data_IF_942001856368
#
_entry.id   IF_942001856368
#
_cell.length_a   1.000
_cell.length_b   1.000
_cell.length_c   1.000
_cell.angle_alpha   90.00
_cell.angle_beta   90.00
_cell.angle_gamma   90.00
#
_symmetry.space_group_name_H-M   'P 1'
#
loop_
_entity.id
_entity.type
_entity.pdbx_description
1 polymer ?
#
# COMPACT_ATOMS: atom_id res chain seq x y z
N UNK A 1 -4.66 -30.73 17.19
CA UNK A 1 -4.93 -29.64 17.51
C UNK A 1 -4.83 -28.17 16.23
N UNK A 2 -5.78 -27.92 15.90
CA UNK A 2 -6.08 -26.85 14.59
C UNK A 2 -5.48 -25.72 14.69
N UNK A 3 -4.30 -25.46 14.17
CA UNK A 3 -3.49 -23.97 13.86
C UNK A 3 -4.55 -23.06 13.71
N UNK A 4 -4.63 -22.20 14.32
CA UNK A 4 -5.49 -20.89 13.80
C UNK A 4 -4.58 -19.91 13.20
N UNK A 5 -5.21 -19.69 11.61
CA UNK A 5 -4.60 -18.27 10.96
C UNK A 5 -4.65 -17.34 12.10
N UNK A 6 -3.20 -16.53 12.73
CA UNK A 6 -3.32 -15.25 13.06
C UNK A 6 -3.29 -14.15 12.09
N UNK A 7 -2.72 -14.59 10.86
CA UNK A 7 -3.14 -13.43 9.80
C UNK A 7 -4.07 -13.16 9.06
N UNK A 8 -5.25 -14.37 9.35
CA UNK A 8 -6.44 -14.11 8.11
C UNK A 8 -6.73 -14.06 7.15
N UNK A 9 -5.16 -14.77 6.57
CA UNK A 9 -5.03 -15.25 4.77
C UNK A 9 -5.29 -16.43 4.51
N UNK A 10 -5.95 -17.64 5.48
CA UNK A 10 -5.98 -18.86 5.74
C UNK A 10 -7.84 -19.39 5.41
N UNK A 11 -8.77 -18.63 5.14
CA UNK A 11 -10.12 -18.39 4.57
C UNK A 11 -10.94 -19.69 4.88
N UNK A 12 -11.73 -19.74 5.60
CA UNK A 12 -12.58 -21.10 5.91
C UNK A 12 -13.81 -21.21 5.55
N UNK A 13 -14.47 -19.68 5.24
CA UNK A 13 -15.87 -19.35 4.59
C UNK A 13 -15.86 -18.16 4.45
N UNK A 14 -15.88 -18.19 2.69
CA UNK A 14 -16.12 -16.68 2.47
C UNK A 14 -17.20 -15.75 2.92
N UNK A 15 -17.96 -15.86 3.20
CA UNK A 15 -19.43 -15.46 3.92
C UNK A 15 -19.22 -15.28 5.45
N UNK A 16 -18.25 -15.61 5.88
CA UNK A 16 -18.60 -15.32 7.37
C UNK A 16 -17.08 -14.64 8.05
N UNK A 17 -17.39 -13.11 8.53
CA UNK A 17 -16.41 -13.00 9.22
C UNK A 17 -16.07 -14.08 10.38
N UNK A 18 -14.12 -13.88 10.58
CA UNK A 18 -13.98 -14.36 11.48
C UNK A 18 -14.55 -14.45 13.02
N UNK A 19 -15.11 -15.78 13.78
CA UNK A 19 -15.62 -15.17 14.91
C UNK A 19 -14.74 -14.65 16.35
N UNK A 20 -13.64 -14.64 15.96
CA UNK A 20 -12.25 -14.07 16.65
C UNK A 20 -13.24 -12.48 16.78
N UNK A 21 -13.20 -12.21 15.68
CA UNK A 21 -13.27 -10.43 16.26
C UNK A 21 -15.04 -10.18 16.04
N UNK A 22 -15.91 -10.93 15.58
CA UNK A 22 -17.56 -10.81 15.76
C UNK A 22 -18.29 -11.31 14.90
N UNK A 23 -19.77 -10.88 14.59
CA UNK A 23 -20.43 -11.86 13.41
C UNK A 23 -20.22 -10.84 12.14
N UNK A 24 -21.07 -11.31 11.00
CA UNK A 24 -21.49 -10.41 10.06
C UNK A 24 -22.10 -9.31 10.30
N UNK A 25 -23.07 -9.22 11.26
CA UNK A 25 -23.74 -7.96 11.46
C UNK A 25 -22.75 -7.10 13.15
N UNK A 26 -22.12 -7.55 13.43
CA UNK A 26 -21.56 -6.76 14.19
C UNK A 26 -20.29 -5.86 13.03
N UNK A 27 -19.74 -6.76 12.15
CA UNK A 27 -19.20 -5.88 10.87
C UNK A 27 -20.05 -5.17 9.61
N UNK A 28 -21.31 -5.00 9.95
CA UNK A 28 -22.59 -4.52 9.46
C UNK A 28 -22.19 -3.11 10.11
N UNK A 29 -22.41 -3.03 11.49
CA UNK A 29 -22.66 -2.53 12.59
C UNK A 29 -21.54 -1.08 12.31
N UNK A 30 -20.08 -1.87 12.47
CA UNK A 30 -18.77 -1.31 12.28
C UNK A 30 -18.68 -0.64 10.66
N UNK A 31 -19.42 -0.64 10.01
CA UNK A 31 -19.25 0.04 8.77
C UNK A 31 -20.33 1.42 8.31
N UNK A 32 -21.49 0.72 8.91
CA UNK A 32 -22.54 1.52 9.63
C UNK A 32 -21.51 3.12 9.76
N UNK A 33 -21.24 2.33 11.34
CA UNK A 33 -20.67 3.51 12.38
C UNK A 33 -19.47 4.67 11.32
N UNK A 34 -18.72 3.66 10.65
CA UNK A 34 -17.15 3.93 10.31
C UNK A 34 -18.45 5.79 8.91
N UNK A 35 -19.08 4.87 8.57
CA UNK A 35 -19.78 6.12 7.48
C UNK A 35 -20.51 7.29 8.18
N UNK A 36 -21.30 6.84 9.22
CA UNK A 36 -21.10 7.95 9.76
C UNK A 36 -20.41 8.91 10.42
N UNK A 37 -18.98 8.97 10.68
CA UNK A 37 -17.87 9.76 10.43
C UNK A 37 -17.51 10.02 9.54
N UNK A 38 -17.99 9.53 8.36
CA UNK A 38 -17.72 10.21 7.23
C UNK A 38 -16.17 9.41 6.41
N UNK A 39 -15.91 8.07 7.23
CA UNK A 39 -14.98 6.92 6.56
C UNK A 39 -15.62 6.04 5.91
N UNK A 40 -14.70 5.56 5.24
CA UNK A 40 -14.71 4.78 4.28
C UNK A 40 -14.27 3.57 4.60
N UNK A 41 -15.05 1.74 4.12
CA UNK A 41 -14.53 0.71 4.99
C UNK A 41 -13.69 -0.18 3.54
N UNK A 42 -12.67 -0.27 3.50
CA UNK A 42 -11.98 -1.02 2.48
C UNK A 42 -11.88 -2.50 3.00
N UNK A 43 -12.50 -3.69 2.37
CA UNK A 43 -12.31 -5.09 2.68
C UNK A 43 -10.98 -5.78 1.92
N UNK A 44 -10.00 -6.19 2.70
CA UNK A 44 -9.00 -7.57 2.32
C UNK A 44 -10.19 -8.64 1.73
N UNK A 45 -9.30 -9.22 0.76
CA UNK A 45 -10.33 -10.35 0.07
C UNK A 45 -8.88 -10.97 -0.24
N UNK A 46 -9.39 -12.40 -0.81
CA UNK A 46 -8.38 -13.39 -1.23
C UNK A 46 -9.19 -14.33 -2.06
N UNK A 47 -8.50 -14.09 -3.46
CA UNK A 47 -9.40 -15.12 -4.33
C UNK A 47 -8.12 -15.91 -4.71
N UNK A 48 -6.69 -16.00 -4.49
CA UNK A 48 -6.22 -16.59 -4.99
C UNK A 48 -5.97 -18.03 -4.71
N UNK A 49 -6.53 -18.37 -3.30
CA UNK A 49 -6.03 -19.76 -2.50
C UNK A 49 -7.07 -19.38 -1.24
N UNK A 50 -7.52 -20.44 -0.35
CA UNK A 50 -8.24 -20.79 0.37
C UNK A 50 -7.07 -21.26 1.63
N UNK A 51 -7.83 -21.57 2.83
CA UNK A 51 -7.63 -22.06 4.24
C UNK A 51 -7.43 -23.66 3.94
N UNK A 52 -6.71 -24.62 4.55
CA UNK A 52 -6.72 -26.06 4.54
C UNK A 52 -7.63 -26.75 5.10
N UNK A 53 -8.15 -25.85 5.95
CA UNK A 53 -8.89 -26.01 7.04
C UNK A 53 -10.65 -25.57 6.31
N UNK A 54 -10.68 -25.02 5.07
CA UNK A 54 -11.76 -25.01 4.37
C UNK A 54 -12.46 -26.50 4.17
N UNK A 55 -14.53 -26.03 4.12
CA UNK A 55 -14.70 -27.64 3.70
C UNK A 55 -14.06 -28.29 2.35
N UNK A 56 -13.84 -27.45 1.71
CA UNK A 56 -13.67 -27.53 -0.51
C UNK A 56 -12.03 -28.74 0.36
N UNK A 57 -11.39 -28.98 0.77
CA UNK A 57 -10.16 -29.57 0.93
C UNK A 57 -10.61 -31.14 1.29
N UNK A 58 -12.14 -31.50 1.62
CA UNK A 58 -12.56 -32.56 1.59
C UNK A 58 -13.49 -33.02 1.16
N UNK A 59 -14.13 -32.23 0.41
CA UNK A 59 -15.74 -32.44 -0.24
C UNK A 59 -15.69 -31.17 -1.28
N UNK A 60 -14.54 -31.31 -2.18
CA UNK A 60 -14.51 -30.05 -3.33
C UNK A 60 -15.56 -30.05 -4.41
N UNK A 61 -16.64 -28.91 -4.32
CA UNK A 61 -17.53 -28.99 -5.22
C UNK A 61 -17.43 -29.92 -6.98
N UNK A 62 -16.07 -29.34 -7.28
CA UNK A 62 -15.88 -30.34 -8.43
C UNK A 62 -14.59 -30.70 -8.47
N UNK A 63 -13.81 -31.53 -9.45
CA UNK A 63 -12.69 -32.54 -9.40
C UNK A 63 -11.45 -31.35 -9.19
N UNK A 64 -11.62 -30.21 -10.38
CA UNK A 64 -10.76 -29.54 -11.00
C UNK A 64 -11.31 -27.97 -9.64
N UNK A 65 -11.38 -27.91 -8.66
CA UNK A 65 -11.92 -27.22 -7.66
C UNK A 65 -10.91 -26.29 -7.64
N UNK A 66 -9.69 -27.14 -7.23
CA UNK A 66 -8.31 -26.17 -6.75
C UNK A 66 -6.90 -26.69 -7.95
N UNK A 67 -6.23 -26.11 -8.50
CA UNK A 67 -5.38 -26.27 -9.55
C UNK A 67 -3.96 -27.68 -9.28
N UNK A 68 -4.01 -27.71 -7.81
CA UNK A 68 -2.97 -29.08 -7.30
C UNK A 68 -4.66 -29.73 -5.83
N UNK A 69 -4.64 -31.00 -6.05
CA UNK A 69 -5.63 -31.64 -5.39
C UNK A 69 -4.71 -31.62 -3.57
N UNK A 70 -3.30 -31.42 -4.16
CA UNK A 70 -2.74 -32.00 -2.29
C UNK A 70 -1.24 -30.77 -2.63
N UNK A 71 -0.88 -30.61 -1.99
CA UNK A 71 0.11 -29.88 -1.23
C UNK A 71 1.51 -30.56 -1.95
N UNK A 72 1.42 -30.60 -3.22
CA UNK A 72 2.90 -31.47 -4.00
C UNK A 72 3.92 -29.95 -4.96
N UNK A 73 3.23 -28.47 -5.06
CA UNK A 73 3.86 -27.91 -6.25
C UNK A 73 3.35 -26.35 -4.97
N UNK A 74 4.27 -25.92 -4.28
CA UNK A 74 4.84 -24.62 -3.88
C UNK A 74 4.52 -23.36 -4.97
N UNK A 75 3.81 -22.37 -5.06
CA UNK A 75 4.59 -21.30 -5.87
C UNK A 75 5.79 -20.76 -5.68
N UNK A 76 5.85 -20.18 -6.97
CA UNK A 76 7.57 -19.84 -6.99
C UNK A 76 7.75 -18.76 -6.42
N UNK A 77 6.59 -17.90 -5.66
CA UNK A 77 6.44 -16.77 -5.36
C UNK A 77 7.38 -15.31 -6.52
N UNK A 78 7.83 -15.77 -7.62
CA UNK A 78 8.03 -15.13 -8.36
C UNK A 78 7.30 -14.40 -9.75
N UNK A 79 6.58 -13.27 -9.68
CA UNK A 79 5.62 -12.85 -10.46
C UNK A 79 5.90 -12.37 -12.13
N UNK A 80 7.04 -12.15 -12.38
CA UNK A 80 8.34 -12.13 -13.32
C UNK A 80 7.53 -12.91 -14.34
N UNK A 81 7.30 -13.92 -13.88
CA UNK A 81 7.12 -14.96 -15.28
C UNK A 81 5.54 -14.71 -16.09
N UNK A 82 4.89 -13.76 -15.20
CA UNK A 82 3.58 -13.32 -15.61
C UNK A 82 3.02 -12.74 -17.10
N UNK A 83 4.59 -11.61 -16.94
CA UNK A 83 4.36 -11.11 -17.90
C UNK A 83 5.92 -10.47 -18.58
N UNK A 84 6.61 -11.31 -18.22
CA UNK A 84 7.83 -12.33 -19.23
C UNK A 84 7.35 -12.91 -20.60
N UNK A 85 8.21 -12.24 -21.80
CA UNK A 85 7.81 -12.50 -23.19
C UNK A 85 8.51 -14.02 -23.27
N UNK A 86 9.13 -14.32 -22.35
CA UNK A 86 10.30 -15.47 -23.03
C UNK A 86 10.48 -16.07 -21.15
N UNK A 87 9.47 -16.17 -21.00
CA UNK A 87 9.07 -17.00 -19.44
C UNK A 87 8.22 -18.89 -20.07
N UNK A 88 8.91 -19.69 -19.51
CA UNK A 88 9.13 -21.31 -19.71
C UNK A 88 7.91 -21.40 -19.22
N UNK A 89 6.85 -22.07 -19.55
CA UNK A 89 5.52 -22.58 -19.56
C UNK A 89 5.15 -22.94 -18.01
N UNK A 90 6.54 -23.83 -17.17
CA UNK A 90 6.56 -24.66 -16.11
C UNK A 90 7.17 -23.14 -14.81
N UNK A 91 7.70 -21.69 -14.85
CA UNK A 91 8.23 -21.07 -14.66
C UNK A 91 6.20 -20.40 -14.03
N UNK A 92 5.45 -20.17 -15.30
CA UNK A 92 4.37 -19.53 -15.28
C UNK A 92 3.34 -20.68 -14.46
N UNK A 93 4.00 -21.68 -14.35
CA UNK A 93 2.54 -22.65 -13.99
C UNK A 93 3.17 -22.85 -12.27
N UNK A 94 4.45 -22.99 -12.11
CA UNK A 94 4.80 -22.71 -10.74
C UNK A 94 3.88 -21.39 -10.04
N UNK A 95 3.93 -20.33 -10.70
CA UNK A 95 3.56 -19.11 -9.95
C UNK A 95 1.73 -19.03 -9.96
N UNK A 96 1.45 -20.02 -10.60
CA UNK A 96 -0.18 -19.58 -10.85
C UNK A 96 -0.75 -20.94 -10.06
N UNK A 97 -0.20 -21.93 -10.19
CA UNK A 97 -1.31 -23.27 -9.68
C UNK A 97 -0.46 -23.66 -8.37
N UNK A 98 0.56 -23.40 -8.10
CA UNK A 98 1.55 -23.43 -6.90
C UNK A 98 0.63 -23.11 -5.65
N UNK A 99 0.64 -23.89 -4.64
CA UNK A 99 -0.19 -23.27 -3.41
C UNK A 99 0.59 -22.43 -2.57
N UNK A 100 0.06 -20.79 -2.58
CA UNK A 100 1.04 -20.21 -1.40
C UNK A 100 1.71 -20.48 -0.28
N UNK A 101 1.41 -21.51 0.33
CA UNK A 101 1.91 -22.26 1.71
C UNK A 101 0.90 -23.59 1.32
N UNK A 102 1.60 -24.69 2.95
CA UNK A 102 0.98 -25.96 2.78
C UNK A 102 -0.37 -25.88 3.49
N UNK A 103 -0.84 -24.38 4.33
CA UNK A 103 -2.47 -24.16 4.41
C UNK A 103 -2.78 -23.27 4.23
N UNK A 104 -2.39 -23.34 2.51
CA UNK A 104 -3.42 -21.68 1.82
C UNK A 104 -3.52 -23.09 0.07
N UNK A 105 -4.52 -23.54 0.46
CA UNK A 105 -4.49 -24.51 -1.17
C UNK A 105 -5.19 -23.27 -2.37
N UNK A 106 -4.32 -23.87 -3.42
CA UNK A 106 -4.50 -23.01 -4.57
C UNK A 106 -6.13 -23.34 -4.80
N UNK A 107 -6.87 -22.30 -5.66
CA UNK A 107 -8.11 -22.06 -5.82
C UNK A 107 -7.79 -21.82 -7.82
N UNK A 108 -8.28 -22.72 -8.58
CA UNK A 108 -8.48 -23.01 -9.94
C UNK A 108 -9.56 -21.63 -10.41
N UNK A 109 -9.27 -20.86 -10.51
CA UNK A 109 -10.11 -19.53 -11.02
C UNK A 109 -10.30 -19.80 -12.69
N UNK A 110 -9.78 -20.45 -13.56
CA UNK A 110 -10.35 -20.96 -14.88
C UNK A 110 -11.57 -22.09 -14.75
N UNK A 111 -11.98 -22.59 -13.69
CA UNK A 111 -13.18 -23.46 -13.13
C UNK A 111 -14.16 -22.31 -13.17
N UNK A 112 -15.36 -22.16 -14.13
CA UNK A 112 -16.47 -20.97 -14.25
C UNK A 112 -16.98 -20.58 -12.97
N UNK A 113 -17.40 -21.73 -11.87
CA UNK A 113 -17.86 -21.80 -10.96
C UNK A 113 -16.81 -21.77 -9.57
N UNK A 114 -15.90 -22.07 -9.88
CA UNK A 114 -14.76 -21.00 -8.77
C UNK A 114 -14.73 -19.36 -8.86
N UNK A 115 -14.74 -19.25 -9.99
CA UNK A 115 -14.71 -17.84 -10.99
C UNK A 115 -16.01 -17.13 -10.41
N UNK A 116 -17.47 -17.70 -10.31
CA UNK A 116 -18.43 -17.23 -10.32
C UNK A 116 -18.69 -17.36 -9.08
N UNK A 117 -18.04 -17.84 -7.92
CA UNK A 117 -18.45 -18.16 -6.51
C UNK A 117 -17.77 -16.60 -6.15
N UNK A 118 -16.46 -16.51 -6.50
CA UNK A 118 -15.68 -15.48 -5.85
C UNK A 118 -15.92 -13.96 -6.23
N UNK A 119 -16.52 -13.95 -7.60
CA UNK A 119 -17.22 -12.62 -8.13
C UNK A 119 -18.61 -12.42 -7.32
N UNK A 120 -19.54 -12.99 -7.18
CA UNK A 120 -20.66 -13.01 -6.39
C UNK A 120 -20.36 -12.75 -5.09
N UNK A 121 -19.54 -13.23 -4.18
CA UNK A 121 -19.01 -13.58 -2.87
C UNK A 121 -18.74 -11.73 -2.89
N UNK A 122 -17.72 -11.05 -3.79
CA UNK A 122 -17.35 -9.47 -3.78
C UNK A 122 -18.59 -9.08 -3.35
N UNK A 123 -19.30 -9.33 -4.37
CA UNK A 123 -20.74 -8.15 -4.86
C UNK A 123 -21.51 -8.58 -3.57
N UNK A 124 -21.53 -9.87 -2.91
CA UNK A 124 -22.61 -10.02 -1.86
C UNK A 124 -22.27 -8.95 -0.58
N UNK A 125 -20.50 -9.15 -0.41
CA UNK A 125 -20.16 -8.40 1.02
C UNK A 125 -20.25 -7.06 0.65
N UNK A 126 -20.11 -6.26 -0.56
CA UNK A 126 -21.04 -4.88 -0.80
C UNK A 126 -22.21 -4.63 -0.86
N UNK A 127 -23.28 -5.36 -1.19
CA UNK A 127 -24.75 -5.33 -0.79
C UNK A 127 -25.12 -5.73 0.68
N UNK A 128 -24.14 -6.50 1.39
CA UNK A 128 -24.68 -7.35 2.83
C UNK A 128 -24.40 -6.06 3.72
N UNK A 129 -22.85 -5.49 3.60
CA UNK A 129 -22.33 -4.81 4.51
C UNK A 129 -21.98 -3.55 4.23
N UNK A 130 -22.01 -3.20 2.85
CA UNK A 130 -22.32 -1.81 2.19
C UNK A 130 -20.44 -1.16 2.00
N UNK A 131 -19.61 -2.33 2.16
CA UNK A 131 -18.26 -2.32 1.81
C UNK A 131 -18.03 -0.96 0.93
N UNK A 132 -17.05 -0.18 0.59
CA UNK A 132 -16.52 0.76 -0.09
C UNK A 132 -15.09 0.78 -1.41
N UNK A 133 -14.44 -0.19 -0.81
CA UNK A 133 -13.69 -0.76 -1.59
C UNK A 133 -12.89 -1.96 -1.25
N UNK A 134 -12.30 -2.72 -1.93
CA UNK A 134 -11.83 -4.06 -1.68
C UNK A 134 -10.36 -3.89 -1.94
N UNK A 135 -9.48 -4.22 -1.10
CA UNK A 135 -8.03 -4.75 -1.48
C UNK A 135 -8.20 -6.21 -1.92
N UNK A 136 -7.23 -6.62 -3.09
CA UNK A 136 -7.63 -7.99 -3.11
C UNK A 136 -6.00 -8.52 -2.87
N UNK A 137 -5.58 -9.53 -2.48
CA UNK A 137 -5.06 -10.05 -1.57
C UNK A 137 -3.92 -10.90 -2.80
N UNK A 138 -2.83 -10.52 -2.99
CA UNK A 138 -1.78 -11.46 -4.16
C UNK A 138 -2.28 -11.97 -5.89
N UNK A 139 -3.25 -10.47 -6.00
CA UNK A 139 -3.72 -10.06 -6.67
C UNK A 139 -2.92 -11.31 -8.17
N UNK A 140 -1.90 -10.82 -8.18
CA UNK A 140 -1.01 -11.41 -9.84
C UNK A 140 -0.42 -12.91 -9.87
N UNK A 141 -1.14 -13.73 -8.71
CA UNK A 141 -0.82 -15.30 -8.47
C UNK A 141 -2.03 -15.81 -9.30
N UNK A 142 -3.16 -15.47 -8.83
CA UNK A 142 -4.33 -15.99 -9.74
C UNK A 142 -4.15 -15.67 -10.63
N UNK A 143 -5.22 -16.64 -11.54
CA UNK A 143 -5.11 -16.27 -13.22
C UNK A 143 -5.62 -15.16 -13.71
N UNK A 144 -5.04 -14.46 -15.06
CA UNK A 144 -5.48 -13.02 -15.22
C UNK A 144 -6.80 -12.71 -16.01
N UNK A 145 -7.00 -13.72 -16.81
CA UNK A 145 -8.90 -13.92 -17.25
C UNK A 145 -9.53 -13.92 -16.19
N UNK A 146 -9.72 -14.23 -15.63
CA UNK A 146 -10.90 -14.34 -14.72
C UNK A 146 -10.13 -13.40 -13.44
N UNK A 147 -9.70 -13.05 -13.43
CA UNK A 147 -9.44 -11.93 -12.01
C UNK A 147 -10.03 -10.77 -12.86
N UNK A 148 -9.65 -10.42 -14.38
CA UNK A 148 -9.98 -9.65 -15.54
C UNK A 148 -11.63 -9.39 -15.39
N UNK A 149 -12.27 -10.85 -15.65
CA UNK A 149 -13.13 -10.92 -15.82
C UNK A 149 -14.73 -10.63 -14.39
N UNK A 150 -13.84 -10.85 -13.40
CA UNK A 150 -14.34 -9.62 -11.87
C UNK A 150 -14.20 -8.14 -11.72
N UNK A 151 -13.04 -8.31 -12.20
CA UNK A 151 -13.26 -6.42 -12.39
C UNK A 151 -13.85 -5.64 -13.28
N UNK A 152 -14.28 -6.57 -14.62
CA UNK A 152 -15.20 -5.69 -15.52
C UNK A 152 -16.59 -6.18 -14.26
N UNK A 153 -16.64 -6.89 -14.12
CA UNK A 153 -18.02 -7.43 -13.41
C UNK A 153 -18.52 -6.13 -12.69
N UNK A 154 -17.15 -5.89 -11.39
CA UNK A 154 -17.75 -4.92 -10.07
C UNK A 154 -17.43 -3.56 -10.65
N UNK A 155 -16.46 -3.23 -11.70
CA UNK A 155 -16.82 -2.07 -12.12
C UNK A 155 -17.83 -1.64 -13.13
N UNK A 156 -18.83 -2.55 -13.67
CA UNK A 156 -19.76 -2.36 -14.38
C UNK A 156 -20.81 -2.22 -13.29
N UNK A 157 -20.93 -2.97 -11.98
CA UNK A 157 -22.33 -3.07 -11.09
C UNK A 157 -21.74 -1.54 -10.02
N UNK A 158 -20.36 -1.49 -9.93
CA UNK A 158 -20.11 0.02 -9.17
C UNK A 158 -19.22 0.58 -9.62
N UNK A 159 -19.80 1.79 -10.68
CA UNK A 159 -18.76 2.94 -11.44
C UNK A 159 -17.93 3.17 -10.76
N UNK A 160 -18.40 3.66 -9.47
CA UNK A 160 -17.53 4.40 -8.54
C UNK A 160 -16.65 4.15 -6.92
N UNK A 161 -16.68 2.10 -7.29
CA UNK A 161 -16.37 1.73 -6.20
C UNK A 161 -14.38 1.52 -6.87
N UNK A 162 -13.69 1.44 -5.72
CA UNK A 162 -12.61 1.51 -5.93
C UNK A 162 -11.80 -0.36 -5.83
N UNK A 163 -10.68 -0.92 -6.49
CA UNK A 163 -10.38 -1.60 -5.90
C UNK A 163 -8.56 -1.75 -5.88
N UNK A 164 -7.84 -1.88 -5.07
CA UNK A 164 -6.80 -2.42 -5.09
C UNK A 164 -6.40 -3.55 -5.01
N UNK A 165 -5.29 -3.69 -6.28
CA UNK A 165 -4.96 -5.27 -5.95
C UNK A 165 -3.22 -4.88 -5.68
N UNK A 166 -2.63 -6.20 -4.76
CA UNK A 166 -1.43 -6.33 -3.98
C UNK A 166 -0.78 -6.51 -4.96
N UNK A 167 0.13 -5.80 -5.56
CA UNK A 167 0.89 -6.49 -6.84
C UNK A 167 2.80 -6.06 -6.39
N UNK A 168 2.71 -7.04 -5.49
CA UNK A 168 4.52 -7.35 -4.93
C UNK A 168 5.63 -7.54 -6.16
N UNK A 169 5.99 -6.66 -6.70
CA UNK A 169 6.67 -6.25 -7.94
C UNK A 169 7.56 -5.16 -7.74
N UNK A 170 8.85 -5.05 -7.15
CA UNK A 170 9.89 -3.34 -6.98
C UNK A 170 9.95 -2.66 -7.93
N UNK A 171 9.36 -3.38 -9.18
CA UNK A 171 9.94 -2.51 -10.75
C UNK A 171 8.41 -1.80 -11.09
N UNK A 172 8.62 -0.29 -11.65
CA UNK A 172 7.45 0.12 -11.51
C UNK A 172 6.83 -0.31 -12.77
N UNK A 173 7.79 -0.78 -14.13
CA UNK A 173 7.30 -1.60 -15.26
C UNK A 173 6.52 -2.24 -14.82
N UNK A 174 6.34 -3.33 -13.65
CA UNK A 174 6.18 -4.68 -13.49
C UNK A 174 4.78 -4.17 -13.05
N UNK A 175 4.51 -3.31 -12.06
CA UNK A 175 3.55 -2.69 -11.39
C UNK A 175 2.08 -2.35 -12.81
N UNK A 176 2.89 -1.47 -13.02
CA UNK A 176 2.09 -0.49 -14.28
C UNK A 176 1.68 -1.74 -15.37
N UNK A 177 2.28 -2.35 -15.31
CA UNK A 177 1.57 -4.46 -16.48
C UNK A 177 -0.09 -4.22 -15.68
N UNK A 178 -0.28 -4.35 -14.74
CA UNK A 178 -1.47 -4.68 -13.69
C UNK A 178 -2.14 -3.81 -13.73
N UNK A 179 -2.00 -2.58 -14.04
CA UNK A 179 -3.04 -1.18 -13.90
C UNK A 179 -3.96 -1.01 -14.98
N UNK A 180 -5.16 -1.07 -15.00
CA UNK A 180 -6.47 -0.95 -15.84
C UNK A 180 -5.68 -0.15 -17.38
N UNK A 181 -5.96 -0.68 -18.23
CA UNK A 181 -5.74 0.04 -19.55
C UNK A 181 -4.16 0.33 -19.96
N UNK A 182 -3.72 -0.54 -19.31
CA UNK A 182 -2.23 -0.52 -19.48
C UNK A 182 -1.93 -1.59 -20.93
N UNK A 183 -0.82 -0.23 -21.28
CA UNK A 183 -0.33 -0.75 -22.43
C UNK A 183 1.01 -1.70 -22.25
N UNK A 184 0.80 -2.35 -21.49
CA UNK A 184 2.22 -2.84 -21.27
C UNK A 184 1.57 -4.39 -21.41
N UNK A 185 -0.08 -4.61 -20.94
CA UNK A 185 -0.21 -5.87 -20.64
C UNK A 185 -1.11 -6.32 -21.81
N UNK A 186 -0.65 -7.68 -22.21
CA UNK A 186 -1.15 -8.46 -22.74
C UNK A 186 -2.82 -8.20 -23.04
N UNK A 187 -3.34 -8.29 -21.85
CA UNK A 187 -4.70 -8.28 -21.33
C UNK A 187 -5.12 -6.96 -20.44
N UNK A 188 -5.90 -6.48 -20.59
CA UNK A 188 -6.61 -5.77 -19.88
C UNK A 188 -6.68 -5.98 -18.61
N UNK A 189 -6.70 -5.53 -16.87
CA UNK A 189 -6.79 -6.53 -16.21
C UNK A 189 -8.40 -5.60 -15.66
N UNK A 190 -8.41 -4.61 -15.92
CA UNK A 190 -9.31 -3.57 -15.64
C UNK A 190 -9.50 -3.04 -13.84
N UNK A 191 -8.14 -3.45 -13.37
CA UNK A 191 -8.30 -3.41 -12.04
C UNK A 191 -7.49 -1.77 -12.08
N UNK A 192 -8.16 -0.92 -11.14
CA UNK A 192 -7.83 0.52 -11.23
C UNK A 192 -6.87 0.94 -10.50
N UNK A 193 -6.55 0.50 -9.24
CA UNK A 193 -5.01 0.96 -8.63
C UNK A 193 -4.42 0.02 -8.27
N UNK A 194 -2.93 -0.45 -8.01
CA UNK A 194 -2.40 -0.83 -7.95
C UNK A 194 -1.46 -0.23 -6.46
N UNK A 195 -0.47 -1.17 -6.15
CA UNK A 195 0.43 -1.31 -4.77
C UNK A 195 1.78 -0.83 -5.46
N UNK A 196 2.41 0.43 -4.91
CA UNK A 196 3.95 1.00 -5.33
C UNK A 196 4.59 0.59 -4.55
N UNK A 197 5.30 -0.93 -4.84
CA UNK A 197 5.69 -1.38 -3.52
C UNK A 197 7.59 -1.60 -4.56
N UNK A 198 7.36 -0.18 -5.78
CA UNK A 198 9.19 -0.06 -6.17
C UNK A 198 8.98 1.27 -5.37
N UNK A 199 8.23 2.26 -5.08
CA UNK A 199 8.74 3.39 -3.82
C UNK A 199 8.74 2.91 -2.57
N UNK A 200 7.77 2.16 -2.22
CA UNK A 200 8.35 1.38 -1.15
C UNK A 200 9.75 0.99 -0.79
N UNK A 201 10.33 0.22 -1.96
CA UNK A 201 11.70 -0.43 -1.76
C UNK A 201 12.82 0.65 -1.87
N UNK A 202 12.80 1.97 -2.34
CA UNK A 202 12.90 2.62 -2.76
C UNK A 202 13.20 3.55 -1.58
N UNK A 203 12.30 3.55 -0.90
CA UNK A 203 12.24 4.20 1.15
C UNK A 203 13.08 3.27 1.82
N UNK A 204 12.74 1.92 1.95
CA UNK A 204 13.59 1.35 2.64
C UNK A 204 15.07 1.00 2.80
N UNK A 205 15.43 1.15 1.36
CA UNK A 205 17.27 1.21 1.03
C UNK A 205 17.30 2.53 1.30
N UNK A 206 16.59 3.65 1.14
CA UNK A 206 17.11 5.45 0.78
C UNK A 206 17.12 5.56 2.57
N UNK A 207 16.07 5.25 3.24
CA UNK A 207 16.60 5.22 4.74
C UNK A 207 17.37 4.90 5.49
N UNK A 208 18.58 4.15 5.07
CA UNK A 208 19.65 3.49 5.64
C UNK A 208 20.85 4.43 5.01
N UNK A 209 20.73 5.12 3.75
CA UNK A 209 21.85 5.69 3.18
C UNK A 209 22.16 7.60 3.30
N UNK A 210 23.40 7.67 3.69
CA UNK A 210 23.71 9.13 3.64
C UNK A 210 24.24 9.44 2.18
N UNK A 211 24.12 8.83 1.40
CA UNK A 211 24.82 9.46 0.36
C UNK A 211 24.23 10.18 -0.72
N UNK A 212 24.36 10.75 -1.77
CA UNK A 212 23.75 11.38 -2.96
C UNK A 212 24.64 10.74 -4.24
N UNK A 213 25.05 9.98 -3.64
CA UNK A 213 25.39 9.04 -5.33
C UNK A 213 24.47 8.55 -6.31
N UNK A 214 24.73 8.36 -7.68
CA UNK A 214 24.17 7.98 -8.54
C UNK A 214 22.95 7.39 -8.30
N UNK A 215 22.99 6.34 -7.17
CA UNK A 215 21.48 4.98 -7.20
C UNK A 215 21.55 5.18 -5.87
N UNK A 216 21.87 6.03 -5.11
CA UNK A 216 21.77 5.58 -3.42
C UNK A 216 21.00 6.99 -2.89
N UNK A 217 20.90 6.71 -1.34
CA UNK A 217 20.10 7.79 -1.14
C UNK A 217 18.89 8.27 -1.75
N UNK A 218 17.96 9.35 -1.61
CA UNK A 218 16.63 9.82 -2.58
C UNK A 218 16.72 9.49 -3.97
N UNK A 219 18.40 9.34 -5.14
CA UNK A 219 18.68 9.00 -5.95
C UNK A 219 17.39 7.52 -6.51
N UNK A 220 17.47 7.04 -5.33
CA UNK A 220 16.44 5.66 -5.63
C UNK A 220 15.34 5.83 -5.46
N UNK A 221 15.01 7.09 -5.05
CA UNK A 221 13.56 7.71 -5.07
C UNK A 221 13.14 8.46 -6.19
N UNK A 222 14.23 8.88 -6.64
CA UNK A 222 13.87 9.88 -7.90
C UNK A 222 13.80 9.35 -8.81
N UNK A 223 15.06 7.95 -9.01
CA UNK A 223 14.42 7.10 -10.08
C UNK A 223 13.52 6.14 -10.43
N UNK A 224 12.88 5.82 -9.24
CA UNK A 224 11.46 5.37 -9.25
C UNK A 224 10.48 6.44 -9.70
N UNK A 225 10.51 7.40 -9.50
CA UNK A 225 9.34 7.94 -10.29
C UNK A 225 9.60 8.75 -11.49
N UNK A 226 10.97 8.97 -12.27
CA UNK A 226 11.07 8.68 -13.45
C UNK A 226 10.09 7.88 -14.30
N UNK A 227 9.98 6.84 -13.89
CA UNK A 227 9.05 5.74 -14.89
C UNK A 227 7.37 5.73 -14.57
N UNK A 228 6.94 7.13 -13.69
CA UNK A 228 5.68 7.59 -13.79
C UNK A 228 4.60 7.36 -15.07
N UNK A 229 5.61 7.63 -16.15
CA UNK A 229 5.07 7.46 -17.85
C UNK A 229 4.37 6.15 -18.50
N UNK A 230 4.89 4.88 -17.25
CA UNK A 230 4.70 3.67 -17.66
C UNK A 230 2.91 3.22 -17.50
N UNK A 231 2.38 4.35 -16.20
CA UNK A 231 1.40 4.10 -15.50
C UNK A 231 0.03 4.67 -16.47
N UNK A 232 -0.70 4.08 -16.51
CA UNK A 232 -2.28 4.48 -16.95
C UNK A 232 -2.63 5.86 -16.45
N UNK A 233 -3.00 5.84 -15.32
CA UNK A 233 -2.80 6.41 -14.08
C UNK A 233 -2.09 6.50 -12.77
N UNK A 234 -0.95 7.62 -12.66
CA UNK A 234 -0.37 7.78 -11.59
C UNK A 234 -1.89 8.07 -10.25
N UNK A 235 -2.76 8.97 -10.18
CA UNK A 235 -3.22 8.96 -9.24
C UNK A 235 -4.00 7.58 -9.00
N UNK A 236 -3.87 6.56 -9.40
CA UNK A 236 -4.50 5.15 -8.84
C UNK A 236 -3.39 4.32 -8.41
N UNK A 237 -2.05 4.98 -7.98
CA UNK A 237 -0.88 3.97 -7.92
C UNK A 237 -0.71 4.26 -6.24
N UNK A 238 -0.94 3.58 -5.20
CA UNK A 238 -1.19 3.54 -3.77
C UNK A 238 -0.05 3.24 -3.40
N UNK A 239 0.78 4.09 -2.74
CA UNK A 239 2.27 4.18 -1.64
C UNK A 239 2.17 4.23 -0.90
N UNK A 240 2.97 3.37 -0.19
CA UNK A 240 3.08 3.18 1.41
C UNK A 240 4.97 3.34 1.49
N UNK A 241 5.20 3.32 2.62
CA UNK A 241 6.47 3.33 3.58
C UNK A 241 6.91 2.10 4.44
N UNK A 242 5.43 1.64 4.99
CA UNK A 242 5.30 0.13 5.83
C UNK A 242 3.82 -0.55 5.60
N UNK A 243 4.02 -1.58 5.68
CA UNK A 243 2.97 -2.24 5.79
C UNK A 243 2.71 -3.18 6.66
N UNK A 244 1.46 -4.32 6.58
CA UNK A 244 1.90 -5.47 7.99
C UNK A 244 2.47 -6.88 7.38
N UNK A 245 3.24 -6.63 5.99
CA UNK A 245 4.13 -7.20 5.22
C UNK A 245 5.17 -6.67 5.64
N UNK A 246 5.91 -5.50 5.39
CA UNK A 246 7.45 -5.04 5.81
C UNK A 246 7.69 -5.36 6.97
N UNK A 247 8.93 -4.42 6.89
CA UNK A 247 9.50 -4.28 8.48
C UNK A 247 8.79 -3.07 8.62
N UNK A 248 8.21 -2.60 9.84
CA UNK A 248 8.32 -1.29 10.38
C UNK A 248 9.32 0.08 9.91
N UNK A 249 8.72 0.78 9.26
CA UNK A 249 9.77 1.76 8.92
C UNK A 249 11.50 2.36 9.70
N UNK A 250 10.48 1.91 11.56
CA UNK A 250 11.69 2.51 12.23
C UNK A 250 12.28 0.92 12.62
N UNK A 251 12.13 0.37 11.87
CA UNK A 251 12.95 -1.19 12.22
C UNK A 251 13.25 -1.58 13.69
N UNK A 252 14.26 -1.77 14.38
CA UNK A 252 14.86 -1.83 15.86
C UNK A 252 15.34 -0.48 15.91
N UNK A 253 15.64 0.61 15.15
CA UNK A 253 16.00 1.82 15.12
C UNK A 253 14.95 2.70 15.75
N UNK A 254 15.41 4.25 15.98
CA UNK A 254 14.59 5.10 16.47
C UNK A 254 14.61 6.27 15.75
N UNK A 255 15.23 6.31 14.59
CA UNK A 255 15.39 7.28 13.43
C UNK A 255 14.05 8.23 13.03
N UNK A 256 13.47 9.13 14.22
CA UNK A 256 12.01 9.13 14.14
C UNK A 256 12.22 10.91 12.68
N UNK A 257 13.41 10.97 12.49
CA UNK A 257 13.52 12.19 11.85
C UNK A 257 13.44 11.66 10.11
N UNK A 258 14.33 10.70 10.05
CA UNK A 258 14.01 9.74 8.82
C UNK A 258 12.62 9.26 8.52
N UNK A 259 11.68 8.51 9.84
CA UNK A 259 10.37 8.52 9.54
C UNK A 259 9.56 9.65 9.23
N UNK A 260 9.88 11.05 10.08
CA UNK A 260 8.63 12.50 9.45
C UNK A 260 9.32 12.71 7.80
N UNK A 261 10.79 12.46 7.36
CA UNK A 261 10.99 12.26 6.21
C UNK A 261 10.37 11.87 4.97
N UNK A 262 9.80 10.46 4.97
CA UNK A 262 9.20 9.40 3.94
C UNK A 262 7.81 9.97 4.77
N UNK A 263 7.12 10.34 5.77
CA UNK A 263 5.96 10.81 5.72
C UNK A 263 5.81 11.69 4.65
N UNK A 264 6.18 13.04 5.45
CA UNK A 264 6.24 13.95 4.21
C UNK A 264 6.32 13.74 2.69
N UNK A 265 7.11 13.29 2.22
CA UNK A 265 7.41 12.56 1.20
C UNK A 265 5.98 11.93 0.45
N UNK A 266 5.67 10.75 1.02
CA UNK A 266 4.79 9.88 1.09
C UNK A 266 3.05 10.93 1.14
N UNK A 267 3.20 11.87 1.65
CA UNK A 267 1.87 12.51 1.85
C UNK A 267 1.64 13.63 0.60
N UNK A 268 3.47 14.05 -0.05
CA UNK A 268 3.18 15.06 -1.00
C UNK A 268 3.38 14.57 -1.88
N UNK A 269 3.58 13.19 -2.92
CA UNK A 269 3.86 13.05 -3.75
C UNK A 269 2.13 12.70 -4.66
N UNK A 270 2.30 12.82 -5.61
CA UNK A 270 1.47 12.43 -6.50
C UNK A 270 0.82 10.90 -6.66
N UNK A 271 0.38 10.27 -5.26
CA UNK A 271 0.07 8.87 -5.14
C UNK A 271 -1.20 8.73 -4.22
N UNK A 272 -1.78 7.59 -4.09
CA UNK A 272 -2.80 7.31 -2.93
C UNK A 272 -1.74 7.30 -1.61
N UNK A 273 -1.72 8.00 -0.67
CA UNK A 273 -0.85 7.21 0.43
C UNK A 273 -1.47 6.22 1.51
N UNK A 274 -1.06 5.43 1.43
CA UNK A 274 -1.27 4.45 2.72
C UNK A 274 -0.73 4.37 3.84
N UNK A 275 -1.06 4.80 5.05
CA UNK A 275 -0.43 4.57 6.36
C UNK A 275 -1.00 3.56 6.72
N UNK A 276 0.26 3.01 7.99
CA UNK A 276 -0.15 1.93 8.60
C UNK A 276 -0.30 2.00 10.04
N UNK A 277 -1.40 1.00 10.78
CA UNK A 277 -1.82 2.08 12.29
C UNK A 277 -0.66 1.44 12.84
N UNK A 278 -0.33 2.39 13.93
CA UNK A 278 0.52 2.34 15.27
C UNK A 278 1.64 3.70 14.79
N UNK A 279 2.21 3.46 12.96
CA UNK A 279 3.03 4.56 12.77
C UNK A 279 3.34 6.07 13.40
N UNK A 280 1.95 6.74 14.00
CA UNK A 280 1.36 7.95 14.68
C UNK A 280 1.79 7.52 16.18
N UNK A 281 2.19 6.75 16.86
CA UNK A 281 2.80 6.83 17.95
C UNK A 281 3.91 5.57 17.99
N UNK A 282 5.01 5.72 16.89
CA UNK A 282 6.06 5.34 16.81
C UNK A 282 6.30 3.57 17.11
N UNK A 283 4.89 2.86 16.58
CA UNK A 283 5.68 1.64 16.59
C UNK A 283 6.68 0.87 16.18
N UNK A 284 7.12 0.07 15.70
CA UNK A 284 8.42 -0.74 15.20
C UNK A 284 8.11 -2.04 15.90
N UNK A 285 9.04 -2.40 14.57
CA UNK A 285 9.30 -4.23 14.32
C UNK A 285 10.00 -4.74 13.07
N UNK A 286 10.33 -5.78 13.19
CA UNK A 286 11.29 -6.34 12.16
C UNK A 286 10.33 -7.98 12.13
N UNK A 287 10.33 -8.44 10.27
CA UNK A 287 9.82 -9.82 10.03
C UNK A 287 11.27 -10.66 10.49
N UNK A 288 12.09 -10.16 10.37
CA UNK A 288 13.30 -11.46 10.70
C UNK A 288 12.82 -11.93 12.57
N UNK A 289 12.15 -11.04 13.42
CA UNK A 289 11.97 -11.32 14.38
C UNK A 289 10.57 -12.74 14.39
N UNK A 290 9.80 -12.33 13.93
CA UNK A 290 8.77 -13.08 13.76
C UNK A 290 7.50 -12.05 12.52
N UNK A 291 6.57 -12.89 12.04
CA UNK A 291 5.74 -12.08 11.64
C UNK A 291 4.62 -10.89 12.23
N UNK A 292 4.22 -11.41 13.28
CA UNK A 292 3.48 -11.22 14.79
C UNK A 292 4.65 -9.29 15.12
N UNK A 293 5.50 -9.43 14.68
CA UNK A 293 6.60 -8.52 15.65
C UNK A 293 6.39 -7.25 14.77
N UNK A 294 5.78 -7.32 13.93
CA UNK A 294 5.43 -5.94 12.47
C UNK A 294 3.65 -5.38 13.08
N UNK A 295 3.17 -6.79 13.42
CA UNK A 295 1.66 -6.84 13.61
C UNK A 295 1.60 -6.53 15.02
N UNK A 296 1.93 -6.10 15.97
CA UNK A 296 1.59 -5.64 17.25
C UNK A 296 0.37 -5.20 17.38
N UNK A 297 -0.64 -5.56 18.79
CA UNK A 297 -1.73 -4.97 19.08
C UNK A 297 -1.78 -3.35 19.33
N UNK A 298 -2.23 -2.47 19.20
CA UNK A 298 -2.51 -0.98 19.26
C UNK A 298 -2.65 -0.84 20.74
N UNK A 299 -2.11 -0.63 21.64
CA UNK A 299 -1.64 -0.46 22.72
C UNK A 299 -3.09 0.81 23.37
N UNK A 300 -4.09 0.17 23.95
CA UNK A 300 -5.32 0.53 24.68
C UNK A 300 -6.64 -0.04 23.69
N UNK A 301 -5.98 -1.02 22.79
CA UNK A 301 -7.43 -1.92 22.10
C UNK A 301 -7.86 -2.91 22.63
N UNK A 302 -7.06 -3.68 23.90
CA UNK A 302 -7.72 -4.85 24.51
C UNK A 302 -7.75 -4.59 25.85
N UNK A 303 -8.50 -5.20 26.63
CA UNK A 303 -8.61 -5.63 28.28
C UNK A 303 -6.92 -5.97 28.51
N UNK A 304 -6.30 -5.13 29.56
CA UNK A 304 -5.45 -5.86 30.27
C UNK A 304 -3.74 -4.65 29.27
N UNK A 305 -4.27 -3.73 28.32
CA UNK A 305 -3.26 -2.99 28.54
C UNK A 305 -2.53 -2.10 29.49
N UNK A 306 -1.59 -2.13 29.37
CA UNK A 306 -0.93 -1.18 30.73
C UNK A 306 -0.74 0.24 30.23
N UNK A 307 -1.22 1.10 28.75
CA UNK A 307 -1.71 1.97 28.86
C UNK A 307 -2.71 2.23 27.63
N UNK A 308 -3.25 3.34 27.15
CA UNK A 308 -3.90 4.34 26.08
C UNK A 308 -3.55 4.70 24.96
N UNK A 309 -2.79 4.22 23.85
CA UNK A 309 -2.64 5.27 23.16
C UNK A 309 -3.15 5.71 22.15
N UNK A 310 -4.46 5.67 22.89
CA UNK A 310 -5.79 6.00 21.82
C UNK A 310 -6.02 7.80 22.53
N UNK A 311 -5.42 7.96 23.51
CA UNK A 311 -5.44 8.84 24.70
C UNK A 311 -3.88 9.64 24.90
N UNK A 312 -3.78 11.21 24.71
CA UNK A 312 -2.57 11.64 25.17
C UNK A 312 -2.01 11.62 26.44
N UNK A 313 -3.13 11.24 27.14
CA UNK A 313 -2.60 10.96 28.52
C UNK A 313 -1.47 9.65 28.56
N UNK A 314 -1.65 8.22 28.09
CA UNK A 314 -1.93 6.95 27.65
C UNK A 314 -0.14 7.28 26.63
N UNK A 315 0.14 8.07 25.93
CA UNK A 315 1.40 8.57 24.89
C UNK A 315 2.14 8.78 25.51
N UNK A 316 3.69 8.17 24.99
CA UNK A 316 4.75 9.38 25.69
C UNK A 316 4.88 10.33 25.26
N UNK A 317 5.92 10.97 25.49
CA UNK A 317 6.48 12.07 24.85
C UNK A 317 6.67 12.39 23.74
N UNK A 318 7.69 11.89 23.34
CA UNK A 318 7.86 11.62 21.93
C UNK A 318 6.43 10.72 21.19
N UNK A 319 5.58 9.98 21.55
CA UNK A 319 4.11 9.46 20.68
C UNK A 319 3.30 10.55 20.62
N UNK A 320 3.27 11.56 21.22
CA UNK A 320 2.89 12.42 21.56
C UNK A 320 3.26 13.74 20.87
N UNK A 321 4.25 14.09 20.51
CA UNK A 321 4.67 14.73 19.26
C UNK A 321 4.90 14.31 18.08
N UNK A 322 5.03 13.09 17.62
CA UNK A 322 4.81 12.37 16.94
C UNK A 322 3.39 12.29 16.17
N UNK A 323 2.69 11.62 17.12
CA UNK A 323 1.21 12.17 16.90
C UNK A 323 0.49 13.24 16.23
N UNK A 324 1.38 14.84 16.73
CA UNK A 324 0.43 15.77 17.10
C UNK A 324 1.63 16.45 15.61
N UNK A 325 2.53 15.70 14.95
CA UNK A 325 3.11 16.28 13.66
C UNK A 325 2.46 16.03 12.98
N UNK A 326 2.51 14.23 12.81
CA UNK A 326 1.59 13.30 11.72
C UNK A 326 0.32 14.12 11.65
N UNK A 327 -0.62 14.19 12.74
CA UNK A 327 -1.99 15.16 12.46
C UNK A 327 -2.04 16.49 11.78
N UNK A 328 -1.14 17.11 12.19
CA UNK A 328 -0.64 18.76 11.67
C UNK A 328 -0.64 18.26 10.58
N UNK A 329 0.24 17.71 9.22
CA UNK A 329 0.54 17.39 7.91
C UNK A 329 -0.99 16.45 7.23
N UNK A 330 -1.90 15.48 8.12
CA UNK A 330 -2.93 15.05 7.52
C UNK A 330 -4.10 16.36 7.18
N UNK A 331 -3.80 16.76 8.53
CA UNK A 331 -4.73 18.14 8.28
C UNK A 331 -4.94 19.28 7.10
N UNK A 332 -3.68 19.62 7.24
CA UNK A 332 -2.99 20.19 6.55
C UNK A 332 -3.37 20.12 4.63
N UNK A 333 -3.00 18.87 4.76
CA UNK A 333 -3.23 17.70 3.36
C UNK A 333 -4.80 17.63 2.64
N UNK A 334 -5.63 17.46 3.86
CA UNK A 334 -6.83 17.02 4.04
C UNK A 334 -7.50 18.24 2.93
N UNK A 335 -7.71 18.23 2.04
CA UNK A 335 -8.49 19.53 1.40
C UNK A 335 -7.64 20.74 0.71
N UNK A 336 -6.46 20.04 0.43
CA UNK A 336 -5.23 20.84 -0.25
C UNK A 336 -5.47 20.27 -1.58
N UNK A 337 -5.58 21.56 -2.17
CA UNK A 337 -6.03 21.20 -4.12
C UNK A 337 -4.56 20.96 -4.58
N UNK A 338 -3.86 21.64 -3.83
CA UNK A 338 -2.20 21.41 -4.63
C UNK A 338 -1.68 19.91 -4.86
N UNK A 339 -2.18 19.44 -3.49
CA UNK A 339 -1.42 18.09 -3.14
C UNK A 339 -2.51 17.12 -4.00
N UNK A 340 -3.82 17.16 -4.43
CA UNK A 340 -5.19 16.70 -4.74
C UNK A 340 -4.43 16.58 -6.42
N UNK A 341 -4.88 17.79 -6.64
CA UNK A 341 -4.82 18.08 -8.16
C UNK A 341 -3.71 18.89 -9.11
N UNK A 342 -2.66 19.03 -8.20
CA UNK A 342 -1.40 19.67 -8.64
C UNK A 342 -0.40 18.71 -9.28
N UNK A 343 0.27 19.33 -10.88
CA UNK A 343 1.13 18.40 -11.48
C UNK A 343 2.38 18.10 -10.27
N UNK A 344 3.08 17.46 -10.73
CA UNK A 344 4.28 16.88 -9.89
C UNK A 344 5.99 17.47 -10.62
N UNK A 345 6.53 18.29 -9.86
CA UNK A 345 8.09 18.27 -10.36
C UNK A 345 9.00 18.12 -9.26
N UNK A 346 10.15 17.23 -9.80
CA UNK A 346 10.70 16.61 -9.29
C UNK A 346 12.36 17.06 -9.69
N UNK A 347 13.18 17.37 -8.99
CA UNK A 347 14.52 17.40 -9.41
C UNK A 347 15.86 16.43 -8.94
N UNK A 348 16.78 16.19 -9.63
CA UNK A 348 17.49 15.50 -9.30
C UNK A 348 18.17 15.62 -7.98
N UNK A 349 18.17 15.24 -6.96
CA UNK A 349 19.18 15.32 -5.76
C UNK A 349 20.63 15.98 -5.99
N UNK A 350 20.71 16.67 -5.57
CA UNK A 350 22.05 17.38 -5.26
C UNK A 350 22.65 18.06 -4.19
N UNK A 351 23.92 17.79 -3.82
CA UNK A 351 24.45 18.36 -2.47
C UNK A 351 23.38 17.27 -1.35
N UNK A 352 23.17 16.34 -1.88
CA UNK A 352 22.02 15.26 -0.72
C UNK A 352 20.77 15.95 -0.52
N UNK A 353 20.48 16.91 -1.07
CA UNK A 353 19.09 17.90 -1.17
C UNK A 353 18.17 17.16 -2.22
N UNK A 354 17.13 16.54 -1.97
CA UNK A 354 15.89 16.11 -2.72
C UNK A 354 14.29 17.36 -2.80
N UNK A 355 14.30 17.54 -3.54
CA UNK A 355 13.19 18.25 -3.86
C UNK A 355 12.55 17.99 -4.59
N UNK A 356 10.92 17.84 -4.37
CA UNK A 356 9.57 17.55 -4.83
C UNK A 356 9.00 19.33 -4.54
N UNK A 357 7.79 19.68 -5.99
CA UNK A 357 6.94 20.69 -6.29
C UNK A 357 5.63 19.57 -6.62
N UNK A 358 4.83 20.32 -6.43
CA UNK A 358 2.87 20.26 -6.15
C UNK A 358 2.93 21.52 -7.08
N UNK A 359 1.97 21.57 -8.04
CA UNK A 359 1.64 23.45 -8.60
C UNK A 359 0.24 22.94 -9.14
N UNK A 360 -0.64 24.04 -8.78
CA UNK A 360 -1.83 23.72 -9.05
C UNK A 360 -2.38 25.44 -8.73
N UNK A 361 -2.84 26.14 -10.14
CA UNK A 361 -3.27 27.35 -10.03
C UNK A 361 -2.76 28.42 -9.59
N UNK A 362 -1.31 28.50 -9.99
CA UNK A 362 -0.62 29.68 -9.25
C UNK A 362 0.00 29.19 -8.28
N UNK A 363 -0.66 28.19 -7.24
CA UNK A 363 0.21 27.86 -5.94
C UNK A 363 1.16 26.88 -6.15
N UNK A 364 2.18 26.49 -5.10
CA UNK A 364 3.22 26.11 -5.27
C UNK A 364 3.51 25.54 -3.58
N UNK A 365 3.47 24.03 -3.86
CA UNK A 365 4.11 23.13 -2.54
C UNK A 365 5.21 22.64 -2.54
N UNK A 366 6.19 23.00 -2.09
CA UNK A 366 7.77 22.68 -2.05
C UNK A 366 8.21 21.79 -0.90
N UNK A 367 8.81 20.15 -1.40
CA UNK A 367 9.27 19.54 -0.12
C UNK A 367 10.41 19.53 -0.55
N UNK A 368 11.57 19.82 0.54
CA UNK A 368 12.78 19.71 0.77
C UNK A 368 13.19 18.60 2.20
N UNK A 369 14.18 17.79 1.21
CA UNK A 369 14.53 16.68 1.85
C UNK A 369 16.27 16.58 1.93
N UNK A 370 16.76 16.69 3.35
CA UNK A 370 18.13 16.41 3.47
C UNK A 370 18.41 15.01 3.39
N UNK A 371 18.91 14.44 2.96
CA UNK A 371 19.07 13.02 2.94
C UNK A 371 20.64 12.97 3.33
N UNK A 372 21.89 13.61 4.32
CA UNK A 372 22.88 13.98 4.61
C UNK A 372 22.44 13.69 6.14
N UNK A 373 23.46 13.03 7.08
CA UNK A 373 23.23 13.14 8.42
C UNK A 373 24.36 14.62 8.76
N UNK A 374 24.55 15.60 8.61
CA UNK A 374 24.68 16.55 8.94
C UNK A 374 23.77 18.20 7.66
N UNK A 375 24.03 19.44 9.31
CA UNK A 375 23.29 20.58 8.05
C UNK A 375 23.66 20.98 6.89
N UNK A 376 22.86 20.90 5.76
CA UNK A 376 23.14 21.59 5.04
C UNK A 376 22.55 22.69 3.79
N UNK A 377 23.29 23.64 3.38
CA UNK A 377 22.61 24.62 2.45
C UNK A 377 22.19 24.32 1.23
N UNK A 378 21.02 24.84 1.54
CA UNK A 378 20.24 24.59 -0.26
C UNK A 378 20.14 26.50 -0.93
N UNK A 379 21.10 26.13 -2.16
CA UNK A 379 20.98 27.07 -3.31
C UNK A 379 19.68 27.47 -3.88
N UNK A 380 18.75 28.43 -3.17
CA UNK A 380 17.74 28.73 -3.76
C UNK A 380 17.90 29.03 -5.09
N UNK A 381 18.61 29.71 -5.92
CA UNK A 381 18.59 29.95 -7.44
C UNK A 381 18.37 28.68 -8.40
N UNK A 382 19.02 27.41 -7.33
CA UNK A 382 18.77 25.69 -8.68
C UNK A 382 17.02 25.77 -8.60
N UNK A 383 16.45 26.35 -7.62
CA UNK A 383 15.19 26.38 -8.12
C UNK A 383 14.00 27.30 -8.32
N UNK A 384 14.65 28.41 -9.08
CA UNK A 384 13.37 29.72 -9.40
C UNK A 384 12.86 29.08 -10.07
N UNK A 385 12.77 28.30 -11.00
CA UNK A 385 11.51 27.78 -11.81
C UNK A 385 10.47 27.27 -10.89
N UNK A 386 10.84 26.99 -9.66
CA UNK A 386 9.16 26.70 -8.50
C UNK A 386 9.19 28.62 -8.08
N UNK A 387 10.23 28.94 -7.68
CA UNK A 387 10.10 30.16 -6.80
C UNK A 387 9.52 31.09 -7.76
N UNK A 388 10.00 31.78 -8.77
CA UNK A 388 10.03 32.70 -9.81
C UNK A 388 10.79 33.88 -8.94
N UNK A 389 9.65 34.94 -8.74
CA UNK A 389 10.20 36.25 -8.03
C UNK A 389 9.57 36.20 -6.99
N UNK A 390 8.76 34.87 -5.78
CA UNK A 390 8.68 34.90 -4.64
C UNK A 390 9.21 35.25 -3.98
N UNK A 391 9.64 36.11 -2.74
CA UNK A 391 10.69 36.13 -1.83
C UNK A 391 11.03 35.53 -0.55
N UNK A 392 9.03 35.00 -0.40
CA UNK A 392 9.04 34.59 1.12
C UNK A 392 8.18 33.11 0.77
N UNK A 393 8.40 32.15 1.51
CA UNK A 393 7.80 30.82 1.82
C UNK A 393 6.93 30.67 3.11
N UNK A 394 6.39 30.16 3.27
CA UNK A 394 5.40 29.19 4.79
C UNK A 394 5.95 28.05 4.81
N UNK A 395 6.32 27.81 6.00
CA UNK A 395 6.36 26.25 7.00
C UNK A 395 4.71 26.01 7.12
N UNK A 396 4.26 24.85 6.00
CA UNK A 396 3.38 23.99 6.24
C UNK A 396 2.44 23.48 7.63
N UNK A 397 3.74 23.43 8.61
CA UNK A 397 3.49 23.12 10.10
C UNK A 397 3.88 23.83 10.72
N UNK A 398 4.71 25.11 10.96
CA UNK A 398 4.58 25.35 12.03
C UNK A 398 4.02 27.26 11.59
N UNK A 399 4.06 27.39 10.72
CA UNK A 399 3.78 28.73 9.82
C UNK A 399 5.03 29.87 9.78
N UNK A 400 5.80 29.15 10.38
CA UNK A 400 7.04 29.80 10.21
C UNK A 400 7.78 30.69 8.72
N UNK A 401 8.01 31.79 8.73
CA UNK A 401 8.48 32.65 6.93
C UNK A 401 9.91 32.25 6.70
N UNK A 402 9.91 31.84 5.73
CA UNK A 402 11.31 31.63 5.08
C UNK A 402 11.61 32.66 3.68
N UNK A 403 12.72 33.16 3.88
CA UNK A 403 13.24 33.89 2.55
C UNK A 403 14.14 32.55 2.00
N UNK A 404 13.34 33.07 0.45
CA UNK A 404 13.36 32.74 -0.52
C UNK A 404 14.80 32.98 -1.26
N UNK A 405 15.13 34.85 -0.76
CA UNK A 405 16.15 35.56 -1.58
C UNK A 405 17.28 35.14 -1.10
N UNK A 406 17.48 34.42 -0.39
CA UNK A 406 18.58 34.40 0.36
C UNK A 406 18.45 32.07 0.17
N UNK A 407 19.90 31.66 0.43
CA UNK A 407 20.41 30.70 0.48
C UNK A 407 19.41 29.93 2.12
N UNK A 408 18.69 28.72 2.26
CA UNK A 408 18.25 28.32 3.03
C UNK A 408 18.62 26.90 3.68
#
# INVERSE_FOLDING_TARGET
GGHSSYHGYATTDYYKVDPRFGTNEDYRRLVDEAHQKGLKVVMDMIFNHCGSSHPWQINPPAADWFNQPNYGLQTSFKLTPCIDPYASEIDKRETEEGWFASSMPDLNQNNPHVATYLIQNSIWWVETVGINGIRMDTYPYAYAAPMARWMKQLNEEYPNFNTVGETWVTQPAYTATWQKDSRLAKQNSNLKTVMDFAFYEAMDSCKHETTDDWWRGFNRVYNTFVYDYLYTDVNHVMAFIENHDTDRFLGEGKDVNRLKQGLALLLTIKRIPQLYYGTEVLMNGVKKVTDGNVRKDFMGGFPGDERNCFTADGRTAAENEMFGWLSRLLHWRKGNDVIVNGTQTQFCPHNGVYVIARRYEGKTVILMLNGLDKENKVDVKRYAELIGTTAEASNVLTGEKINLTTDI
#
